data_IF_771397667057
#
_entry.id   IF_771397667057
#
_cell.length_a   1.000
_cell.length_b   1.000
_cell.length_c   1.000
_cell.angle_alpha   90.00
_cell.angle_beta   90.00
_cell.angle_gamma   90.00
#
_symmetry.space_group_name_H-M   'P 1'
#
loop_
_entity.id
_entity.type
_entity.pdbx_description
1 polymer ?
#
# COMPACT_ATOMS: atom_id res chain seq x y z
N UNK A 1 -4.30 20.31 1.70
CA UNK A 1 -5.00 19.39 3.06
C UNK A 1 -6.37 19.87 3.54
N UNK A 2 -7.23 20.89 3.34
CA UNK A 2 -8.42 21.02 3.54
C UNK A 2 -9.53 20.63 2.60
N UNK A 3 -8.94 20.64 1.19
CA UNK A 3 -9.76 20.34 0.40
C UNK A 3 -10.19 18.91 0.11
N UNK A 4 -9.04 18.21 0.76
CA UNK A 4 -9.13 16.23 0.89
C UNK A 4 -10.08 16.04 1.99
N UNK A 5 -9.98 17.31 3.23
CA UNK A 5 -10.89 16.63 4.28
C UNK A 5 -12.36 17.16 3.83
N UNK A 6 -12.22 18.22 3.49
CA UNK A 6 -13.59 18.43 2.65
C UNK A 6 -14.63 17.57 1.98
N UNK A 7 -13.37 17.00 1.02
CA UNK A 7 -14.14 15.45 -0.06
C UNK A 7 -14.36 14.70 1.27
N UNK A 8 -13.37 14.33 1.87
CA UNK A 8 -13.98 13.06 2.65
C UNK A 8 -14.71 13.52 3.50
N UNK A 9 -15.25 14.37 4.20
CA UNK A 9 -16.62 14.17 5.30
C UNK A 9 -17.42 14.25 4.05
N UNK A 10 -17.72 15.47 3.28
CA UNK A 10 -18.58 15.19 2.08
C UNK A 10 -18.78 14.00 1.81
N UNK A 11 -17.86 12.72 1.43
CA UNK A 11 -18.00 11.86 0.75
C UNK A 11 -18.73 10.38 1.74
N UNK A 12 -18.72 11.01 3.04
CA UNK A 12 -19.02 9.70 4.52
C UNK A 12 -20.06 10.53 4.64
N UNK A 13 -21.05 12.08 4.40
CA UNK A 13 -21.82 12.37 4.77
C UNK A 13 -22.83 11.83 3.70
N UNK A 14 -22.54 11.86 2.37
CA UNK A 14 -23.49 11.05 1.17
C UNK A 14 -23.84 9.67 1.30
N UNK A 15 -23.08 9.08 1.92
CA UNK A 15 -23.38 7.51 2.23
C UNK A 15 -23.16 6.52 1.07
N UNK A 16 -22.16 7.01 0.27
CA UNK A 16 -21.90 6.63 -1.12
C UNK A 16 -21.42 5.24 -1.09
N UNK A 17 -21.34 4.43 -0.34
CA UNK A 17 -21.17 3.13 0.10
C UNK A 17 -21.00 2.23 -1.51
N UNK A 18 -21.99 2.10 -2.05
CA UNK A 18 -21.91 1.04 -2.92
C UNK A 18 -21.31 1.43 -4.21
N UNK A 19 -21.16 2.67 -4.47
CA UNK A 19 -20.61 3.24 -5.92
C UNK A 19 -19.07 3.37 -5.43
N UNK A 20 -18.80 3.87 -4.30
CA UNK A 20 -16.79 4.03 -4.40
C UNK A 20 -16.19 2.65 -3.94
N UNK A 21 -17.22 1.62 -3.64
CA UNK A 21 -16.65 0.86 -3.27
C UNK A 21 -16.34 -0.38 -4.67
N UNK A 22 -17.14 -0.25 -5.80
CA UNK A 22 -16.95 -0.44 -6.64
C UNK A 22 -15.85 0.03 -7.71
N UNK A 23 -15.56 1.05 -7.21
CA UNK A 23 -15.02 2.43 -8.23
C UNK A 23 -13.54 1.88 -7.73
N UNK A 24 -13.47 1.83 -6.12
CA UNK A 24 -12.45 1.28 -5.97
C UNK A 24 -11.83 0.18 -5.87
N UNK A 25 -12.25 -0.81 -5.59
CA UNK A 25 -12.16 -2.25 -6.55
C UNK A 25 -11.54 -2.17 -7.75
N UNK A 26 -12.26 -1.83 -8.83
CA UNK A 26 -11.48 -1.65 -9.97
C UNK A 26 -10.42 -1.24 -10.20
N UNK A 27 -10.33 0.11 -9.52
CA UNK A 27 -8.87 0.99 -9.42
C UNK A 27 -7.87 0.74 -8.88
N UNK A 28 -8.07 -0.60 -7.75
CA UNK A 28 -6.96 -1.28 -6.74
C UNK A 28 -6.53 -2.67 -7.96
N UNK A 29 -7.89 -3.58 -8.26
CA UNK A 29 -7.61 -4.32 -9.25
C UNK A 29 -6.82 -4.03 -10.67
N UNK A 30 -6.73 -2.78 -11.18
CA UNK A 30 -5.57 -2.02 -12.28
C UNK A 30 -4.40 -1.60 -11.62
N UNK A 31 -4.25 -1.01 -10.58
CA UNK A 31 -3.10 -1.04 -9.26
C UNK A 31 -2.37 -2.44 -9.72
N UNK A 32 -3.08 -3.35 -8.79
CA UNK A 32 -2.22 -4.62 -8.66
C UNK A 32 -1.86 -5.11 -10.31
N UNK A 33 -2.73 -4.54 -11.48
CA UNK A 33 -1.96 -5.14 -12.88
C UNK A 33 -1.10 -4.18 -13.32
N UNK A 34 -1.24 -3.50 -13.24
CA UNK A 34 0.17 -2.18 -13.14
C UNK A 34 1.63 -2.90 -12.43
N UNK A 35 1.67 -2.99 -11.47
CA UNK A 35 2.31 -3.32 -10.77
C UNK A 35 3.27 -4.91 -10.94
N UNK A 36 2.47 -5.69 -11.70
CA UNK A 36 3.15 -6.69 -12.34
C UNK A 36 3.13 -6.69 -13.86
N UNK A 37 2.80 -5.51 -14.54
CA UNK A 37 4.03 -5.43 -15.71
C UNK A 37 5.12 -4.56 -15.39
N UNK A 38 5.21 -3.69 -14.48
CA UNK A 38 6.03 -3.25 -13.53
C UNK A 38 7.26 -4.06 -13.19
N UNK A 39 7.13 -5.51 -12.72
CA UNK A 39 7.77 -6.10 -11.86
C UNK A 39 8.53 -6.61 -13.58
N UNK A 40 7.73 -7.16 -14.25
CA UNK A 40 8.00 -8.31 -15.43
C UNK A 40 8.74 -7.05 -16.14
N UNK A 41 8.53 -5.67 -16.06
CA UNK A 41 9.90 -4.87 -16.65
C UNK A 41 10.95 -4.68 -15.80
N UNK A 42 11.15 -4.93 -14.40
CA UNK A 42 12.40 -4.42 -13.37
C UNK A 42 12.98 -5.67 -14.10
N UNK A 43 12.55 -6.88 -14.26
CA UNK A 43 13.59 -8.37 -14.40
C UNK A 43 14.22 -7.52 -15.97
N UNK A 44 14.12 -6.80 -16.69
CA UNK A 44 14.79 -6.64 -17.93
C UNK A 44 15.87 -5.38 -17.67
N UNK A 45 15.65 -4.90 -16.75
CA UNK A 45 16.32 -3.57 -16.18
C UNK A 45 18.15 -4.10 -16.44
N UNK A 46 19.43 -3.00 -17.35
CA UNK A 46 20.04 -3.54 -16.76
C UNK A 46 20.81 -3.19 -15.48
N UNK A 47 21.88 -4.49 -14.95
CA UNK A 47 22.10 -3.86 -13.67
C UNK A 47 20.69 -4.47 -12.40
N UNK A 48 19.87 -4.60 -12.62
CA UNK A 48 18.69 -5.00 -11.84
C UNK A 48 18.67 -6.24 -11.34
N UNK A 49 19.83 -6.90 -11.87
CA UNK A 49 19.65 -8.27 -11.13
C UNK A 49 20.48 -8.10 -9.40
N UNK A 50 21.06 -7.40 -9.85
CA UNK A 50 22.41 -6.59 -8.50
C UNK A 50 21.04 -6.77 -7.27
N UNK A 51 20.15 -5.65 -8.25
CA UNK A 51 19.19 -5.50 -6.86
C UNK A 51 18.09 -6.41 -6.81
N UNK A 52 17.52 -7.42 -7.86
CA UNK A 52 16.94 -8.50 -7.24
C UNK A 52 17.74 -9.34 -6.16
N UNK A 53 18.77 -9.79 -6.23
CA UNK A 53 19.77 -10.51 -5.16
C UNK A 53 19.83 -9.98 -3.91
N UNK A 54 20.23 -8.14 -3.63
CA UNK A 54 19.65 -7.94 -2.91
C UNK A 54 18.74 -8.03 -1.95
N UNK A 55 17.82 -7.79 -2.79
CA UNK A 55 16.17 -8.27 -2.56
C UNK A 55 16.07 -9.26 -1.66
N UNK A 56 15.63 -10.58 -2.65
CA UNK A 56 15.67 -11.78 -2.19
C UNK A 56 16.45 -12.48 -1.36
N UNK A 57 17.91 -12.19 -1.46
CA UNK A 57 18.95 -13.05 -0.62
C UNK A 57 19.27 -12.08 0.39
N UNK A 58 18.48 -13.01 1.89
CA UNK A 58 18.94 -12.04 3.26
C UNK A 58 20.09 -12.05 3.51
N UNK A 59 20.99 -10.75 4.09
CA UNK A 59 22.01 -10.92 4.53
C UNK A 59 22.34 -11.29 5.98
N UNK A 60 22.55 -12.86 6.42
CA UNK A 60 22.68 -12.94 7.64
C UNK A 60 23.43 -12.13 8.94
N UNK A 61 24.36 -11.30 7.91
CA UNK A 61 25.19 -10.58 8.78
C UNK A 61 24.77 -9.49 9.69
N UNK A 62 23.29 -8.80 8.90
CA UNK A 62 22.60 -8.21 9.54
C UNK A 62 21.81 -8.67 11.00
N UNK A 63 21.39 -9.43 11.23
CA UNK A 63 20.97 -10.02 11.89
C UNK A 63 22.37 -10.08 13.79
N UNK A 64 23.11 -10.02 13.31
CA UNK A 64 24.27 -10.10 14.33
C UNK A 64 24.36 -8.69 14.50
N UNK A 65 24.73 -7.54 13.40
CA UNK A 65 24.64 -6.42 13.85
C UNK A 65 23.63 -5.69 14.52
N UNK A 66 22.60 -5.98 14.20
CA UNK A 66 20.98 -4.93 14.60
C UNK A 66 20.90 -5.86 15.80
N UNK A 67 21.31 -7.16 15.52
CA UNK A 67 19.66 -7.82 16.99
C UNK A 67 18.86 -8.13 16.09
N UNK A 68 18.20 -9.67 16.39
CA UNK A 68 17.10 -10.20 16.24
C UNK A 68 16.21 -9.70 16.87
N UNK A 69 16.09 -9.04 17.94
CA UNK A 69 14.84 -8.08 18.67
C UNK A 69 14.61 -7.31 18.13
N UNK A 70 15.66 -6.14 17.50
CA UNK A 70 15.48 -4.82 16.94
C UNK A 70 14.55 -5.02 15.19
N UNK A 71 15.05 -6.59 14.85
CA UNK A 71 14.42 -6.51 13.64
C UNK A 71 13.15 -6.89 13.83
N UNK A 72 12.71 -8.06 14.73
CA UNK A 72 11.10 -8.64 15.06
C UNK A 72 10.81 -7.34 15.38
N UNK A 73 11.17 -6.29 16.24
CA UNK A 73 10.28 -5.01 16.49
C UNK A 73 10.02 -3.97 14.87
N UNK A 74 10.85 -4.11 14.54
CA UNK A 74 10.54 -3.23 13.63
C UNK A 74 9.67 -3.94 12.46
N UNK A 75 9.57 -5.09 12.29
CA UNK A 75 8.75 -6.05 11.39
C UNK A 75 7.12 -5.83 12.03
N UNK A 76 7.59 -5.92 13.72
CA UNK A 76 6.38 -6.04 14.14
C UNK A 76 5.47 -4.71 14.03
N UNK A 77 6.35 -2.92 13.83
CA UNK A 77 6.06 -1.92 13.78
C UNK A 77 5.50 -2.27 12.43
N UNK A 78 5.94 -2.45 11.36
CA UNK A 78 5.43 -2.00 10.02
C UNK A 78 4.30 -2.88 9.81
N UNK A 79 4.57 -4.15 10.29
CA UNK A 79 2.97 -5.05 10.03
C UNK A 79 1.57 -4.44 10.94
N UNK A 80 1.63 -3.75 11.69
CA UNK A 80 1.13 -2.61 12.28
C UNK A 80 0.22 -1.55 11.67
N UNK A 81 1.43 -0.45 11.08
CA UNK A 81 1.04 0.31 10.11
C UNK A 81 0.23 -0.50 8.79
N UNK A 82 0.40 -1.28 8.28
CA UNK A 82 0.24 -1.53 6.76
C UNK A 82 -1.09 -2.05 7.26
N UNK A 83 -1.39 -2.89 8.61
CA UNK A 83 -2.46 -3.56 8.39
C UNK A 83 -3.62 -2.59 8.75
N UNK A 84 -3.21 -1.25 9.17
CA UNK A 84 -3.91 -0.34 9.72
C UNK A 84 -4.54 -0.93 11.29
N UNK A 85 -4.10 -1.72 12.04
CA UNK A 85 -4.46 -2.18 13.17
C UNK A 85 -4.58 -1.26 14.42
N UNK A 86 -3.26 -0.24 14.53
CA UNK A 86 -3.12 0.84 15.57
C UNK A 86 -4.13 2.17 15.40
N UNK A 87 -4.73 2.27 14.04
CA UNK A 87 -5.91 3.00 13.62
C UNK A 87 -7.47 2.49 14.10
N UNK A 88 -7.21 1.31 14.52
CA UNK A 88 -9.04 0.90 14.72
C UNK A 88 -9.42 0.80 13.71
N UNK A 89 -9.12 1.07 12.49
CA UNK A 89 -10.07 0.77 11.01
C UNK A 89 -10.50 -0.14 10.86
N UNK A 90 -9.41 -1.45 11.14
CA UNK A 90 -9.71 -2.78 10.89
C UNK A 90 -10.68 -3.49 11.90
N UNK A 91 -11.17 -2.54 13.00
CA UNK A 91 -12.30 -3.11 13.62
C UNK A 91 -13.70 -2.74 13.72
N UNK A 92 -13.22 -1.71 12.71
CA UNK A 92 -14.64 -1.01 12.27
C UNK A 92 -14.78 -1.93 10.71
N UNK A 93 -14.24 -2.49 10.14
CA UNK A 93 -14.12 -2.81 8.39
C UNK A 93 -14.66 -4.47 9.23
N UNK A 94 -14.35 -4.78 10.32
CA UNK A 94 -15.13 -6.01 11.13
C UNK A 94 -15.93 -6.21 11.46
N UNK A 95 -16.27 -5.22 11.56
CA UNK A 95 -17.92 -5.00 12.03
C UNK A 95 -18.93 -5.18 10.99
N UNK A 96 -18.44 -4.59 9.89
CA UNK A 96 -19.22 -4.60 8.32
C UNK A 96 -19.45 -5.96 7.80
N UNK A 97 -18.81 -7.11 8.18
CA UNK A 97 -18.56 -8.41 7.62
C UNK A 97 -19.78 -8.79 8.18
N UNK A 98 -20.63 -9.44 6.81
CA UNK A 98 -21.54 -10.39 7.37
C UNK A 98 -21.57 -12.03 8.39
N UNK A 99 -22.26 -12.19 8.94
CA UNK A 99 -22.28 -13.46 10.00
C UNK A 99 -22.13 -14.60 8.88
N UNK A 100 -22.15 -14.63 7.86
CA UNK A 100 -21.71 -15.83 6.89
C UNK A 100 -20.71 -16.11 6.22
N UNK A 101 -19.81 -15.41 6.85
CA UNK A 101 -18.29 -14.70 6.52
C UNK A 101 -17.56 -15.35 7.61
N UNK A 102 -16.28 -15.85 7.91
CA UNK A 102 -15.20 -15.88 8.69
C UNK A 102 -14.54 -14.85 9.16
N UNK A 103 -14.28 -14.34 10.57
CA UNK A 103 -13.50 -13.28 10.11
C UNK A 103 -11.89 -13.78 10.31
N UNK A 104 -11.93 -14.63 10.81
CA UNK A 104 -10.23 -15.83 10.79
C UNK A 104 -10.10 -15.74 9.33
N UNK A 105 -10.93 -15.93 8.07
CA UNK A 105 -10.75 -16.31 7.02
C UNK A 105 -10.34 -14.94 5.85
N UNK A 106 -11.08 -14.18 6.45
CA UNK A 106 -11.07 -12.64 5.68
C UNK A 106 -9.47 -11.92 6.29
N UNK A 107 -9.21 -12.41 7.77
CA UNK A 107 -8.28 -11.59 8.04
C UNK A 107 -6.70 -12.20 7.45
N UNK A 108 -6.84 -13.44 7.15
CA UNK A 108 -5.78 -13.54 6.34
C UNK A 108 -5.75 -14.10 5.18
N UNK A 109 -6.97 -13.69 4.43
CA UNK A 109 -7.15 -12.85 3.11
C UNK A 109 -6.19 -11.84 2.92
N UNK A 110 -6.68 -10.91 3.73
CA UNK A 110 -5.83 -9.37 3.70
C UNK A 110 -4.53 -9.44 4.19
N UNK A 111 -4.07 -10.31 5.21
CA UNK A 111 -2.76 -10.40 5.25
C UNK A 111 -1.60 -11.06 4.15
N UNK A 112 -2.48 -12.03 3.00
CA UNK A 112 -1.51 -12.57 2.48
C UNK A 112 -1.72 -11.53 1.48
N UNK A 113 -3.19 -10.96 0.96
CA UNK A 113 -3.31 -9.88 -0.27
C UNK A 113 -1.66 -8.46 0.13
N UNK A 114 -2.06 -8.12 1.12
CA UNK A 114 -0.77 -7.20 1.83
C UNK A 114 0.65 -7.50 1.42
N UNK A 115 0.73 -8.94 2.29
CA UNK A 115 2.30 -9.24 1.78
C UNK A 115 2.62 -9.68 -0.05
N UNK A 116 1.44 -10.13 -0.52
CA UNK A 116 1.78 -10.03 -2.15
C UNK A 116 2.51 -8.68 -2.55
N UNK A 117 1.12 -7.57 -2.09
CA UNK A 117 1.75 -6.33 -2.97
C UNK A 117 2.49 -6.22 -1.96
N UNK A 118 3.24 -6.45 -0.89
CA UNK A 118 4.61 -5.71 -0.51
C UNK A 118 5.40 -6.17 -1.10
N UNK A 119 6.09 -7.73 -1.42
CA UNK A 119 6.50 -8.39 -1.88
C UNK A 119 6.77 -7.89 -3.46
N UNK A 120 5.69 -8.23 -4.39
CA UNK A 120 5.33 -7.31 -5.37
C UNK A 120 6.51 -5.65 -5.83
N UNK A 121 5.62 -5.27 -4.69
CA UNK A 121 6.23 -3.75 -4.73
C UNK A 121 8.07 -3.54 -4.56
N UNK A 122 8.39 -4.23 -3.71
CA UNK A 122 9.72 -4.69 -3.44
C UNK A 122 10.68 -5.21 -5.12
N UNK A 123 10.01 -5.91 -6.05
CA UNK A 123 10.54 -6.87 -6.75
C UNK A 123 10.97 -5.53 -8.15
N UNK A 124 9.82 -4.69 -8.14
CA UNK A 124 9.78 -3.05 -8.86
C UNK A 124 10.90 -2.61 -8.42
N UNK A 125 11.16 -2.02 -7.13
CA UNK A 125 11.63 -0.91 -6.65
C UNK A 125 13.72 -1.30 -6.52
N UNK A 126 13.67 -2.15 -5.67
CA UNK A 126 15.04 -2.82 -5.57
C UNK A 126 15.70 -2.38 -6.92
N UNK A 127 15.25 -3.26 -8.29
CA UNK A 127 15.97 -3.76 -8.96
C UNK A 127 16.15 -2.45 -9.73
N UNK A 128 15.24 -1.12 -9.59
CA UNK A 128 15.23 -0.42 -10.56
C UNK A 128 16.06 0.73 -9.36
N UNK A 129 16.33 0.44 -8.32
CA UNK A 129 17.30 1.56 -7.64
C UNK A 129 18.56 1.13 -8.13
N UNK A 130 18.52 -0.38 -8.21
CA UNK A 130 20.23 -0.26 -8.82
C UNK A 130 20.66 -0.27 -10.23
N UNK A 131 19.77 -0.63 -10.57
CA UNK A 131 19.62 0.16 -12.22
C UNK A 131 20.27 1.52 -12.05
N UNK A 132 19.26 2.69 -11.68
CA UNK A 132 19.44 4.03 -11.29
C UNK A 132 20.49 4.48 -10.58
N UNK A 133 21.10 3.90 -9.98
CA UNK A 133 22.17 4.06 -8.60
C UNK A 133 21.49 5.14 -7.36
N UNK A 134 20.40 4.85 -7.67
CA UNK A 134 19.05 5.53 -6.32
C UNK A 134 19.69 4.66 -5.01
N UNK A 135 19.90 5.53 -3.44
CA UNK A 135 20.01 4.64 -2.11
C UNK A 135 18.16 4.50 -2.42
N UNK A 136 18.32 2.78 -1.56
CA UNK A 136 17.17 2.09 -1.25
C UNK A 136 16.55 2.58 0.03
N UNK A 137 17.55 3.22 0.71
CA UNK A 137 17.23 4.19 2.18
C UNK A 137 16.77 5.34 1.64
N UNK A 138 16.26 5.78 0.87
CA UNK A 138 16.05 7.61 0.76
C UNK A 138 14.24 7.55 0.74
N UNK A 139 13.73 6.56 1.36
CA UNK A 139 12.13 6.66 1.73
C UNK A 139 11.44 7.33 0.20
N UNK A 140 10.73 8.27 1.04
CA UNK A 140 9.36 8.76 -0.32
C UNK A 140 9.68 8.96 -1.35
N UNK A 141 11.37 9.29 -1.74
CA UNK A 141 12.20 9.60 -3.08
C UNK A 141 12.32 8.44 -4.03
N UNK A 142 12.30 6.98 -3.37
CA UNK A 142 11.47 6.07 -4.30
C UNK A 142 10.47 6.10 -4.95
N UNK A 143 9.62 6.84 -4.28
CA UNK A 143 8.17 6.54 -5.04
C UNK A 143 8.03 7.70 -5.99
N UNK A 144 9.11 8.98 -5.51
CA UNK A 144 8.71 10.40 -6.93
C UNK A 144 9.61 10.24 -7.47
N UNK A 145 10.67 10.11 -7.28
CA UNK A 145 12.04 9.98 -8.49
C UNK A 145 12.26 9.21 -9.15
N UNK A 146 12.79 7.19 -8.28
CA UNK A 146 12.73 6.37 -8.99
C UNK A 146 11.82 6.22 -9.94
N UNK A 147 10.26 5.50 -9.42
CA UNK A 147 9.37 5.41 -10.30
C UNK A 147 8.72 6.13 -11.42
N UNK A 148 9.43 7.63 -11.55
CA UNK A 148 9.13 8.31 -12.31
C UNK A 148 10.25 8.21 -13.94
N UNK A 149 11.17 8.01 -13.54
CA UNK A 149 12.72 7.20 -14.17
C UNK A 149 12.43 5.90 -14.67
N UNK A 150 11.74 5.26 -13.79
CA UNK A 150 11.69 3.65 -14.73
C UNK A 150 10.58 4.52 -16.11
N UNK A 151 9.16 5.05 -15.33
CA UNK A 151 8.32 5.18 -16.71
C UNK A 151 8.56 5.91 -17.51
N UNK A 152 9.96 7.35 -17.28
CA UNK A 152 10.52 7.72 -18.55
C UNK A 152 11.37 7.06 -19.51
N UNK A 153 11.63 5.64 -18.97
CA UNK A 153 12.43 4.74 -19.86
C UNK A 153 12.12 3.14 -19.90
N UNK A 154 10.31 3.31 -20.24
CA UNK A 154 9.28 2.24 -20.94
C UNK A 154 8.73 2.86 -22.01
N UNK A 155 8.18 2.23 -22.79
CA UNK A 155 7.47 2.43 -24.22
C UNK A 155 6.07 2.77 -23.44
N UNK A 156 5.79 4.35 -23.84
CA UNK A 156 4.37 4.11 -23.54
C UNK A 156 4.45 5.11 -21.68
N UNK A 157 5.57 5.26 -21.48
CA UNK A 157 6.06 5.48 -20.04
C UNK A 157 4.83 6.42 -19.77
N UNK A 158 5.24 7.19 -19.93
CA UNK A 158 3.84 8.63 -19.43
C UNK A 158 2.46 7.87 -18.96
N UNK A 159 1.80 7.09 -20.16
CA UNK A 159 0.49 7.00 -19.86
C UNK A 159 0.77 5.87 -18.61
N UNK A 160 1.56 4.91 -18.77
CA UNK A 160 1.70 3.93 -17.43
C UNK A 160 1.83 5.08 -16.22
N UNK A 161 3.08 5.77 -16.03
CA UNK A 161 3.32 7.00 -15.13
C UNK A 161 2.01 7.43 -14.56
N UNK A 162 0.85 8.28 -15.39
CA UNK A 162 0.03 9.14 -15.28
C UNK A 162 -0.91 7.79 -14.35
N UNK A 163 -1.25 6.58 -14.50
CA UNK A 163 -2.41 5.80 -14.53
C UNK A 163 -2.20 5.51 -13.07
N UNK A 164 -0.56 5.33 -12.88
CA UNK A 164 -0.22 4.81 -11.47
C UNK A 164 0.07 5.61 -10.75
N UNK A 165 0.42 7.38 -10.82
CA UNK A 165 -0.06 7.88 -9.52
C UNK A 165 -1.77 8.43 -9.43
N UNK A 166 -2.21 8.70 -10.41
CA UNK A 166 -3.69 8.57 -10.35
C UNK A 166 -4.13 7.09 -9.73
N UNK A 167 -4.23 6.19 -9.67
CA UNK A 167 -4.79 4.87 -8.81
C UNK A 167 -3.96 5.00 -7.58
N UNK A 168 -2.49 5.32 -7.32
CA UNK A 168 -1.95 5.83 -6.09
C UNK A 168 -2.94 6.68 -5.17
N UNK A 169 -3.06 7.60 -5.85
CA UNK A 169 -4.08 8.61 -5.69
C UNK A 169 -5.56 8.17 -4.84
N UNK A 170 -5.75 7.24 -5.82
CA UNK A 170 -7.41 7.30 -5.02
C UNK A 170 -6.96 5.60 -4.16
N UNK A 171 -6.21 4.94 -4.41
CA UNK A 171 -5.86 3.81 -3.11
C UNK A 171 -5.43 5.26 -1.47
N UNK A 172 -4.40 5.91 -2.03
CA UNK A 172 -4.77 7.45 -0.71
C UNK A 172 -5.67 7.99 0.17
N UNK A 173 -6.83 8.36 -0.96
CA UNK A 173 -8.14 8.98 -0.45
C UNK A 173 -8.90 7.73 0.01
N UNK A 174 -8.67 6.49 -0.81
CA UNK A 174 -9.48 5.49 0.03
C UNK A 174 -9.49 4.88 1.64
N UNK A 175 -7.79 5.63 1.85
CA UNK A 175 -7.19 5.39 2.98
C UNK A 175 -7.39 6.26 3.85
N UNK A 176 -7.75 6.98 3.86
CA UNK A 176 -8.10 8.65 4.19
C UNK A 176 -9.44 8.16 4.70
N UNK A 177 -10.45 8.07 3.95
CA UNK A 177 -12.28 7.95 3.84
C UNK A 177 -12.14 6.66 4.65
N UNK A 178 -11.36 5.74 4.98
CA UNK A 178 -11.63 4.83 6.23
C UNK A 178 -11.22 5.24 7.63
N UNK A 179 -9.87 5.98 7.82
CA UNK A 179 -9.86 7.06 8.73
C UNK A 179 -11.43 8.08 9.47
N UNK A 180 -11.58 8.68 8.65
CA UNK A 180 -12.61 9.60 8.49
C UNK A 180 -14.07 8.45 9.21
N UNK A 181 -13.94 7.37 8.13
CA UNK A 181 -15.53 6.84 8.86
C UNK A 181 -15.10 6.23 10.28
N UNK A 182 -13.83 6.18 10.86
CA UNK A 182 -13.44 5.18 11.99
C UNK A 182 -13.57 6.40 12.83
N UNK A 183 -13.17 7.56 12.73
CA UNK A 183 -13.81 8.38 13.53
C UNK A 183 -15.39 9.01 13.53
N UNK A 184 -15.91 9.07 12.33
CA UNK A 184 -17.49 9.49 12.57
C UNK A 184 -18.00 7.97 13.59
N UNK A 185 -17.76 6.75 13.38
CA UNK A 185 -18.25 5.65 13.82
C UNK A 185 -18.21 5.83 15.17
N UNK A 186 -17.15 6.00 16.13
CA UNK A 186 -16.65 6.72 17.42
C UNK A 186 -17.29 7.98 18.22
N UNK A 187 -17.83 8.87 17.03
CA UNK A 187 -18.82 10.09 17.50
C UNK A 187 -19.78 9.74 17.70
N UNK A 188 -20.45 8.73 16.63
CA UNK A 188 -21.89 8.38 17.10
C UNK A 188 -22.11 7.44 17.60
N UNK A 189 -21.11 6.37 18.57
CA UNK A 189 -21.30 5.55 19.34
C UNK A 189 -20.96 6.43 20.49
N UNK A 190 -20.57 7.74 20.59
CA UNK A 190 -20.45 7.97 22.21
C UNK A 190 -21.68 8.79 22.46
N UNK A 191 -22.17 9.52 21.46
CA UNK A 191 -23.65 10.40 21.42
C UNK A 191 -24.57 9.24 21.65
N UNK A 192 -24.71 8.13 21.08
CA UNK A 192 -25.39 7.35 21.80
C UNK A 192 -25.91 6.37 22.70
N UNK A 193 -24.39 7.08 23.59
CA UNK A 193 -24.61 6.48 25.32
C UNK A 193 -24.62 7.41 25.91
N UNK A 194 -24.74 8.27 25.59
CA UNK A 194 -25.50 9.61 26.60
C UNK A 194 -27.10 9.88 26.64
#
# INVERSE_FOLDING_TARGET
>A
MGIVVAIGVAVCLIGVQNGLEKVTKIMMLALLAIMVVLAVNSFTLPGGAEGLSFYLMPDLSVIEKVGITNILVSAMNQAFFTLSIGMGSMAIFGSYIGKDRSLLGESVNVALLDTFVAVASGLIIFPACSAYGVDVTSGPKLLFITLPNIFNNIPLGRLWGSLFFVFMSFAALSTVLAVFECIICLLYTSDAAD
#
